data_IF_660988899832
#
_entry.id   IF_660988899832
#
_cell.length_a   1.000
_cell.length_b   1.000
_cell.length_c   1.000
_cell.angle_alpha   90.00
_cell.angle_beta   90.00
_cell.angle_gamma   90.00
#
_symmetry.space_group_name_H-M   'P 1'
#
loop_
_entity.id
_entity.type
_entity.pdbx_description
1 polymer ?
#
# COMPACT_ATOMS: atom_id res chain seq x y z
N UNK A 1 -30.57 -16.98 37.86
CA UNK A 1 -29.15 -16.11 37.05
C UNK A 1 -30.18 -15.08 36.92
N UNK A 2 -29.72 -13.93 37.48
CA UNK A 2 -30.45 -12.46 36.99
C UNK A 2 -29.23 -11.62 36.19
N UNK A 3 -30.62 -11.55 34.82
CA UNK A 3 -29.72 -10.64 33.68
C UNK A 3 -29.80 -9.71 34.06
N UNK A 4 -28.53 -8.63 34.21
CA UNK A 4 -28.72 -7.45 34.35
C UNK A 4 -28.22 -6.61 33.02
N UNK A 5 -28.85 -5.24 33.12
CA UNK A 5 -28.64 -4.25 32.08
C UNK A 5 -27.27 -3.91 31.48
N UNK A 6 -26.94 -3.65 30.10
CA UNK A 6 -26.14 -3.26 29.26
C UNK A 6 -25.71 -1.62 29.68
N UNK A 7 -24.59 -1.09 29.96
CA UNK A 7 -24.29 0.50 30.12
C UNK A 7 -24.16 0.82 28.55
N UNK A 8 -23.53 -0.24 27.80
CA UNK A 8 -24.19 0.53 26.25
C UNK A 8 -24.32 -0.56 25.58
N UNK A 9 -25.08 0.38 24.53
CA UNK A 9 -25.82 -0.43 23.01
C UNK A 9 -24.93 -1.33 22.85
N UNK A 10 -25.52 -2.37 22.01
CA UNK A 10 -24.68 -3.28 21.36
C UNK A 10 -24.07 -2.27 20.31
N UNK A 11 -22.54 -2.73 19.58
CA UNK A 11 -22.29 -1.91 18.64
C UNK A 11 -23.19 -2.11 17.11
N UNK A 12 -23.33 -1.55 16.56
CA UNK A 12 -24.10 -1.18 15.14
C UNK A 12 -23.67 -2.20 14.16
N UNK A 13 -24.20 -2.83 13.27
CA UNK A 13 -23.65 -3.75 12.28
C UNK A 13 -22.80 -2.96 11.71
N UNK A 14 -21.74 -2.83 10.92
CA UNK A 14 -20.60 -2.67 10.39
C UNK A 14 -21.59 -2.14 8.72
N UNK A 15 -21.66 -1.11 8.15
CA UNK A 15 -21.89 -1.09 6.90
C UNK A 15 -20.80 -1.39 6.19
N UNK A 16 -21.49 -2.20 4.98
CA UNK A 16 -20.18 -2.60 3.73
C UNK A 16 -19.83 -1.48 2.94
N UNK A 17 -18.40 -1.85 2.49
CA UNK A 17 -17.30 -0.56 2.74
C UNK A 17 -18.02 -0.35 1.18
N UNK A 18 -17.46 0.67 0.17
CA UNK A 18 -18.02 0.11 -1.23
C UNK A 18 -16.89 -0.79 -1.96
N UNK A 19 -16.09 -1.44 -1.54
CA UNK A 19 -15.09 -2.51 -1.77
C UNK A 19 -15.49 -3.76 -1.34
N UNK A 20 -16.44 -3.65 -0.34
CA UNK A 20 -17.03 -5.25 -0.07
C UNK A 20 -18.37 -5.08 -1.08
N UNK A 21 -19.31 -4.24 -1.24
CA UNK A 21 -20.51 -4.30 -2.11
C UNK A 21 -19.50 -4.74 -3.56
N UNK A 22 -18.49 -4.23 -4.12
CA UNK A 22 -18.30 -4.45 -4.74
C UNK A 22 -17.25 -6.18 -5.34
N UNK A 23 -16.39 -6.55 -4.41
CA UNK A 23 -16.07 -8.03 -4.17
C UNK A 23 -16.73 -8.72 -4.10
N UNK A 24 -18.22 -8.81 -3.30
CA UNK A 24 -19.62 -9.47 -3.11
C UNK A 24 -19.30 -9.47 -4.77
N UNK A 25 -20.00 -8.54 -5.62
CA UNK A 25 -20.97 -8.21 -6.70
C UNK A 25 -20.22 -9.60 -7.52
N UNK A 26 -18.66 -9.20 -7.96
CA UNK A 26 -17.82 -9.71 -8.15
C UNK A 26 -17.12 -11.21 -8.31
N UNK A 27 -17.97 -11.45 -6.94
CA UNK A 27 -17.28 -13.08 -6.26
C UNK A 27 -15.97 -12.85 -6.21
N UNK A 28 -15.02 -12.15 -5.51
CA UNK A 28 -13.96 -11.84 -5.20
C UNK A 28 -13.54 -12.11 -4.16
N UNK A 29 -12.99 -13.26 -3.56
CA UNK A 29 -12.92 -14.17 -2.22
C UNK A 29 -11.48 -13.49 -1.67
N UNK A 30 -11.54 -13.26 -0.65
CA UNK A 30 -10.42 -12.61 0.05
C UNK A 30 -9.26 -14.22 0.57
N UNK A 31 -7.83 -14.10 -0.17
CA UNK A 31 -6.90 -15.18 0.25
C UNK A 31 -6.24 -14.63 1.23
N UNK A 32 -5.27 -15.52 2.23
CA UNK A 32 -4.17 -15.11 2.91
C UNK A 32 -2.79 -15.13 1.57
N UNK A 33 -2.47 -14.02 2.10
CA UNK A 33 -1.00 -13.97 1.67
C UNK A 33 0.00 -13.61 2.94
N UNK A 34 0.99 -14.84 2.64
CA UNK A 34 1.76 -14.69 3.21
C UNK A 34 3.02 -13.58 3.72
N UNK A 35 3.18 -13.57 4.82
CA UNK A 35 4.14 -12.15 5.43
C UNK A 35 5.06 -12.24 4.92
N UNK A 36 6.36 -13.30 4.84
CA UNK A 36 7.37 -13.26 3.82
C UNK A 36 7.54 -13.75 2.50
N UNK A 37 8.66 -13.56 1.95
CA UNK A 37 9.07 -13.42 0.50
C UNK A 37 10.22 -14.30 0.18
N UNK A 38 10.67 -14.71 -0.42
CA UNK A 38 12.03 -15.59 -0.54
C UNK A 38 12.41 -14.71 -1.83
N UNK A 39 13.48 -13.83 -1.27
CA UNK A 39 14.43 -13.15 -2.32
C UNK A 39 15.74 -14.15 -2.68
N UNK A 40 15.47 -14.51 -4.41
CA UNK A 40 16.04 -15.22 -5.05
C UNK A 40 17.76 -14.85 -4.97
N UNK A 41 18.02 -13.38 -4.95
CA UNK A 41 19.72 -12.94 -4.97
C UNK A 41 20.28 -13.07 -3.49
N UNK A 42 19.43 -12.53 -2.36
CA UNK A 42 20.27 -12.80 -0.97
C UNK A 42 20.15 -14.23 -0.35
N UNK A 43 18.95 -15.33 -1.31
CA UNK A 43 18.90 -16.35 -0.88
C UNK A 43 17.98 -16.96 0.60
N UNK A 44 17.51 -15.63 1.30
CA UNK A 44 16.78 -15.60 2.23
C UNK A 44 15.20 -14.75 2.17
N UNK A 45 14.62 -15.22 3.07
CA UNK A 45 12.83 -15.24 3.51
C UNK A 45 12.83 -13.51 4.08
N UNK A 46 12.86 -12.88 3.56
CA UNK A 46 12.44 -11.12 3.75
C UNK A 46 11.06 -10.80 3.67
N UNK A 47 11.18 -9.70 4.79
CA UNK A 47 8.89 -9.53 5.37
C UNK A 47 8.62 -8.93 3.97
N UNK A 48 7.31 -8.77 3.61
CA UNK A 48 6.82 -8.30 2.08
C UNK A 48 6.66 -6.72 2.43
N UNK A 49 6.49 -6.04 3.65
CA UNK A 49 6.22 -4.89 3.73
C UNK A 49 7.13 -4.38 5.31
N UNK A 50 7.53 -3.29 4.95
CA UNK A 50 8.39 -3.21 6.50
C UNK A 50 10.17 -3.25 5.77
N UNK A 51 10.72 -3.77 7.51
CA UNK A 51 12.17 -3.57 7.62
C UNK A 51 12.99 -4.37 6.68
N UNK A 52 14.13 -3.64 5.88
CA UNK A 52 14.66 -4.16 4.50
C UNK A 52 13.37 -4.91 3.67
N UNK A 53 11.95 -4.24 3.10
CA UNK A 53 11.49 -4.62 2.25
C UNK A 53 11.83 -4.11 0.85
N UNK A 54 12.75 -3.20 1.18
CA UNK A 54 12.95 -2.86 -0.12
C UNK A 54 14.22 -3.82 -1.49
N UNK A 55 14.65 -5.09 -0.34
CA UNK A 55 15.13 -5.59 -1.37
C UNK A 55 13.98 -6.40 -2.25
N UNK A 56 12.87 -6.52 -2.27
CA UNK A 56 11.98 -6.82 -3.07
C UNK A 56 12.11 -5.94 -4.31
N UNK A 57 11.55 -6.63 -5.28
CA UNK A 57 11.97 -6.27 -6.52
C UNK A 57 11.24 -4.83 -7.05
N UNK A 58 9.55 -4.91 -6.22
CA UNK A 58 9.12 -3.07 -6.60
C UNK A 58 9.52 -1.72 -6.30
N UNK A 59 10.51 -1.64 -5.03
CA UNK A 59 10.89 -0.44 -4.33
C UNK A 59 12.85 -0.38 -5.41
N UNK A 60 13.07 -1.37 -5.73
CA UNK A 60 14.54 -1.74 -5.86
C UNK A 60 15.27 -0.27 -6.45
N UNK A 61 14.86 -0.08 -7.22
CA UNK A 61 14.69 0.92 -7.93
C UNK A 61 15.85 2.78 -7.51
N UNK A 62 14.65 2.56 -6.14
CA UNK A 62 14.75 3.58 -4.87
C UNK A 62 16.32 3.40 -4.24
N UNK A 63 16.46 1.92 -3.83
CA UNK A 63 17.69 1.71 -3.18
C UNK A 63 18.77 1.21 -3.95
N UNK A 64 19.04 0.97 -5.08
CA UNK A 64 19.92 0.64 -6.00
C UNK A 64 21.13 1.38 -6.27
N UNK A 65 22.17 1.05 -6.67
CA UNK A 65 23.27 1.82 -6.73
C UNK A 65 23.45 2.30 -7.44
N UNK A 66 23.35 2.00 -8.67
CA UNK A 66 23.29 2.04 -10.09
C UNK A 66 21.92 2.36 -10.48
N UNK A 67 20.90 3.23 -11.35
CA UNK A 67 19.56 3.02 -11.72
C UNK A 67 20.29 3.73 -13.53
N UNK A 68 19.53 3.44 -14.03
CA UNK A 68 20.29 2.68 -15.79
C UNK A 68 19.05 3.85 -16.03
N UNK A 69 19.50 5.19 -16.82
CA UNK A 69 19.18 6.33 -17.34
C UNK A 69 19.28 6.33 -18.72
N UNK A 70 18.12 6.78 -19.55
CA UNK A 70 17.83 6.29 -21.06
C UNK A 70 18.77 7.50 -21.83
N UNK A 71 19.38 7.37 -22.42
CA UNK A 71 20.60 8.52 -23.40
C UNK A 71 19.24 9.41 -23.91
N UNK A 72 19.52 10.73 -23.16
CA UNK A 72 19.15 11.89 -23.70
C UNK A 72 17.74 12.56 -22.35
N UNK A 73 17.80 11.57 -21.94
CA UNK A 73 17.14 12.12 -20.63
C UNK A 73 17.27 13.71 -19.83
N UNK A 74 16.04 14.20 -20.04
CA UNK A 74 16.38 15.87 -19.75
C UNK A 74 16.73 15.99 -17.97
N UNK A 75 17.71 17.05 -17.51
CA UNK A 75 17.19 16.94 -15.89
C UNK A 75 16.18 17.18 -15.28
N UNK A 76 15.75 16.81 -14.26
CA UNK A 76 15.02 17.22 -13.71
C UNK A 76 14.33 18.31 -13.33
N UNK A 77 13.19 19.03 -13.51
CA UNK A 77 12.65 20.39 -12.86
C UNK A 77 13.50 21.19 -11.65
N UNK A 78 13.88 20.41 -11.17
CA UNK A 78 14.68 20.67 -9.84
C UNK A 78 16.54 21.41 -10.14
N UNK A 79 16.95 21.16 -11.70
CA UNK A 79 17.67 21.09 -12.07
C UNK A 79 18.43 19.83 -11.44
N UNK A 80 18.61 18.83 -10.77
CA UNK A 80 19.08 17.85 -10.38
C UNK A 80 18.78 16.76 -12.05
N UNK A 81 19.58 15.86 -11.38
CA UNK A 81 20.37 14.99 -12.80
C UNK A 81 19.32 13.45 -12.96
N UNK A 82 19.15 13.53 -14.36
CA UNK A 82 17.62 12.32 -14.74
C UNK A 82 17.78 11.24 -13.78
N UNK A 83 18.36 10.97 -13.19
CA UNK A 83 18.55 9.60 -12.21
C UNK A 83 18.21 10.06 -11.31
N UNK A 84 18.23 10.94 -10.38
CA UNK A 84 17.58 11.86 -9.17
C UNK A 84 16.29 11.86 -9.36
N UNK A 85 15.58 11.89 -10.47
CA UNK A 85 14.44 12.29 -10.78
C UNK A 85 13.88 10.68 -10.73
N UNK A 86 13.79 9.73 -11.57
CA UNK A 86 13.69 9.03 -11.48
C UNK A 86 13.58 8.19 -10.48
N UNK A 87 14.34 8.11 -9.68
CA UNK A 87 15.10 7.66 -7.65
C UNK A 87 13.53 8.05 -7.10
N UNK A 88 13.38 9.33 -7.31
CA UNK A 88 12.23 10.04 -6.16
C UNK A 88 10.70 9.96 -7.14
N UNK A 89 10.45 9.41 -7.98
CA UNK A 89 9.01 8.55 -8.77
C UNK A 89 8.56 8.03 -8.07
N UNK A 90 8.98 6.58 -7.50
CA UNK A 90 8.16 5.88 -6.96
C UNK A 90 7.59 6.50 -5.50
N UNK A 91 8.46 6.65 -4.85
CA UNK A 91 8.26 7.56 -3.43
C UNK A 91 7.09 8.27 -3.91
N UNK A 92 7.24 9.23 -4.37
CA UNK A 92 6.27 10.22 -4.93
C UNK A 92 5.04 9.19 -5.45
N UNK A 93 4.94 8.59 -6.06
CA UNK A 93 3.69 7.44 -6.31
C UNK A 93 3.08 6.68 -5.10
N UNK A 94 4.20 6.50 -4.35
CA UNK A 94 3.46 5.22 -3.44
C UNK A 94 2.58 6.60 -1.80
N UNK A 95 3.30 7.88 -2.44
CA UNK A 95 2.62 9.01 -1.42
C UNK A 95 1.50 9.51 -2.13
N UNK A 96 1.06 9.39 -2.91
CA UNK A 96 -0.21 9.64 -3.89
C UNK A 96 -1.42 8.45 -3.74
N UNK A 97 -0.60 7.07 -3.54
CA UNK A 97 -1.42 6.19 -3.43
C UNK A 97 -2.17 5.88 -1.84
N UNK A 98 -0.95 6.55 -0.97
CA UNK A 98 -1.50 6.50 0.53
C UNK A 98 -2.56 7.49 0.53
N UNK A 99 -2.12 8.69 0.05
CA UNK A 99 -3.24 10.28 0.54
C UNK A 99 -4.66 9.79 -0.36
N UNK A 100 -5.01 8.56 -1.72
CA UNK A 100 -5.97 8.21 -2.22
C UNK A 100 -6.65 7.27 -1.42
N UNK A 101 -5.99 6.19 -0.98
CA UNK A 101 -6.43 5.15 0.35
C UNK A 101 -7.32 6.13 1.29
N UNK A 102 -6.48 7.32 2.51
CA UNK A 102 -7.05 7.63 3.42
C UNK A 102 -8.28 8.42 2.75
N UNK A 103 -8.06 9.09 1.64
CA UNK A 103 -9.17 10.14 0.98
C UNK A 103 -10.67 8.79 0.76
N UNK A 104 -10.62 7.41 0.58
CA UNK A 104 -11.41 6.27 0.36
C UNK A 104 -11.90 6.29 1.94
N UNK A 105 -11.39 5.90 2.56
CA UNK A 105 -11.37 5.36 3.85
C UNK A 105 -11.99 6.35 4.49
N UNK A 106 -11.76 7.85 4.91
CA UNK A 106 -12.86 8.74 4.87
C UNK A 106 -14.19 9.06 4.34
N UNK A 107 -14.09 8.66 3.13
CA UNK A 107 -15.30 8.43 2.30
C UNK A 107 -16.65 7.44 2.96
N UNK A 108 -15.79 6.33 3.05
CA UNK A 108 -16.19 5.09 3.44
C UNK A 108 -16.69 5.36 5.06
N UNK A 109 -15.92 6.14 5.60
CA UNK A 109 -16.66 6.13 7.12
C UNK A 109 -17.83 7.46 6.94
N UNK A 110 -17.64 8.19 5.98
CA UNK A 110 -18.69 9.47 6.14
C UNK A 110 -20.26 8.69 5.97
N UNK A 111 -19.71 7.30 4.75
CA UNK A 111 -20.81 6.72 4.32
C UNK A 111 -21.25 5.98 5.56
N UNK A 112 -20.62 5.31 6.30
CA UNK A 112 -21.03 4.39 7.60
C UNK A 112 -21.50 4.95 8.78
N UNK A 113 -21.37 6.23 8.84
CA UNK A 113 -21.81 7.06 9.86
C UNK A 113 -23.81 7.10 9.78
#
# INVERSE_FOLDING_TARGET
TTRLPRAMPLPSQKLMTRWEKFAQAKGIKKQKKDRTEYDPVSRKWVPRTGYKGNVIPKDQIASDWIVEVPDGALPGKDGRDAGDALRAAPKAAKKANVEKNKMQQRRNVEESM
#
